data_IF_356019379210
#
_entry.id   IF_356019379210
#
_cell.length_a   1.000
_cell.length_b   1.000
_cell.length_c   1.000
_cell.angle_alpha   90.00
_cell.angle_beta   90.00
_cell.angle_gamma   90.00
#
_symmetry.space_group_name_H-M   'P 1'
#
loop_
_entity.id
_entity.type
_entity.pdbx_description
1 polymer ?
#
# COMPACT_ATOMS: atom_id res chain seq x y z
N UNK A 1 12.54 -23.78 -1.59
CA UNK A 1 12.94 -22.36 -1.43
C UNK A 1 13.19 -21.45 -2.34
N UNK A 2 12.19 -20.36 -1.84
CA UNK A 2 11.97 -19.18 -3.26
C UNK A 2 11.69 -18.31 -2.70
N UNK A 3 12.42 -17.48 -3.48
CA UNK A 3 12.38 -15.70 -2.63
C UNK A 3 10.67 -14.89 -3.80
N UNK A 4 9.53 -14.93 -3.21
CA UNK A 4 8.40 -14.49 -3.65
C UNK A 4 8.34 -12.80 -3.15
N UNK A 5 7.57 -12.04 -3.45
CA UNK A 5 7.25 -10.61 -3.71
C UNK A 5 5.99 -10.64 -4.02
N UNK A 6 5.18 -10.18 -2.75
CA UNK A 6 3.44 -9.95 -2.81
C UNK A 6 3.73 -8.64 -2.87
N UNK A 7 2.66 -8.23 -3.58
CA UNK A 7 2.68 -6.31 -3.73
C UNK A 7 0.71 -6.79 -3.50
N UNK A 8 0.34 -6.39 -2.89
CA UNK A 8 -0.94 -5.86 -2.35
C UNK A 8 -1.62 -4.13 -2.48
N UNK A 9 -2.63 -3.95 -3.37
CA UNK A 9 -3.12 -2.72 -3.80
C UNK A 9 -4.06 -2.35 -2.72
N UNK A 10 -4.57 -0.98 -2.87
CA UNK A 10 -5.53 -0.12 -1.25
C UNK A 10 -6.65 -1.08 -1.44
N UNK A 11 -7.51 -1.86 -2.29
CA UNK A 11 -8.82 -2.76 -2.16
C UNK A 11 -8.15 -3.95 -1.61
N UNK A 12 -6.96 -4.42 -1.56
CA UNK A 12 -6.42 -5.35 -0.49
C UNK A 12 -6.31 -5.09 1.23
N UNK A 13 -6.33 -4.11 1.44
CA UNK A 13 -5.57 -3.09 2.42
C UNK A 13 -6.66 -2.04 3.03
N UNK A 14 -8.36 -2.22 2.37
CA UNK A 14 -8.91 -1.15 2.54
C UNK A 14 -9.33 -0.85 3.88
N UNK A 15 -9.07 -1.97 4.85
CA UNK A 15 -9.68 -2.17 6.20
C UNK A 15 -8.86 -2.79 7.48
N UNK A 16 -8.78 -2.40 8.42
CA UNK A 16 -7.91 -3.97 9.08
C UNK A 16 -8.48 -4.94 8.74
N UNK A 17 -9.66 -5.69 8.42
CA UNK A 17 -10.26 -7.59 8.26
C UNK A 17 -9.19 -7.31 6.95
N UNK A 18 -9.09 -6.74 6.14
CA UNK A 18 -8.47 -7.21 4.71
C UNK A 18 -7.39 -6.89 5.18
N UNK A 19 -6.63 -6.06 5.83
CA UNK A 19 -5.32 -6.16 6.15
C UNK A 19 -4.84 -7.78 7.18
N UNK A 20 -5.61 -8.26 8.02
CA UNK A 20 -5.60 -9.41 8.63
C UNK A 20 -5.57 -10.63 7.42
N UNK A 21 -6.74 -10.60 6.30
CA UNK A 21 -6.57 -11.48 5.83
C UNK A 21 -5.54 -11.86 4.30
N UNK A 22 -4.72 -10.48 4.45
CA UNK A 22 -3.53 -10.60 3.54
C UNK A 22 -2.06 -10.46 4.32
N UNK A 23 -2.27 -10.55 5.95
CA UNK A 23 -1.54 -10.54 6.36
C UNK A 23 -0.88 -12.76 7.05
N UNK A 24 -2.92 -13.33 7.02
CA UNK A 24 -2.55 -14.64 6.61
C UNK A 24 -1.68 -15.32 5.69
N UNK A 25 -2.44 -14.51 4.64
CA UNK A 25 -1.79 -15.10 3.02
C UNK A 25 -0.06 -15.12 2.89
N UNK A 26 0.71 -13.89 3.65
CA UNK A 26 1.82 -13.80 3.49
C UNK A 26 2.65 -14.93 4.73
N UNK A 27 2.06 -15.34 5.61
CA UNK A 27 2.31 -16.04 6.86
C UNK A 27 2.08 -17.35 6.41
N UNK A 28 1.03 -17.51 5.52
CA UNK A 28 1.05 -19.12 4.66
C UNK A 28 2.02 -19.48 4.03
N UNK A 29 2.33 -18.55 3.31
CA UNK A 29 3.20 -18.57 2.16
C UNK A 29 4.73 -18.68 3.03
N UNK A 30 5.29 -17.84 3.84
CA UNK A 30 6.15 -18.17 5.15
C UNK A 30 5.83 -19.51 5.18
N UNK A 31 4.89 -19.93 5.67
CA UNK A 31 5.12 -21.23 6.56
C UNK A 31 5.64 -22.26 5.06
N UNK A 32 4.95 -22.23 3.89
CA UNK A 32 5.62 -23.21 2.60
C UNK A 32 6.84 -23.53 2.80
N UNK A 33 7.68 -22.52 3.32
CA UNK A 33 9.22 -22.61 3.13
C UNK A 33 9.87 -21.45 2.06
N UNK A 34 8.87 -20.31 1.77
CA UNK A 34 9.73 -19.37 0.96
C UNK A 34 10.29 -18.08 1.79
N UNK A 35 11.08 -17.25 1.32
CA UNK A 35 10.85 -15.79 1.71
C UNK A 35 10.44 -15.43 0.86
N UNK A 36 9.67 -14.38 1.82
CA UNK A 36 9.00 -13.33 1.21
C UNK A 36 8.97 -11.76 1.66
N UNK A 37 8.79 -10.70 0.05
CA UNK A 37 9.52 -9.28 -0.01
C UNK A 37 7.93 -8.60 -0.05
N UNK A 38 7.31 -7.74 0.67
CA UNK A 38 5.92 -7.67 0.82
C UNK A 38 5.87 -6.13 0.84
N UNK A 39 5.18 -5.67 -0.56
CA UNK A 39 4.81 -4.22 -1.07
C UNK A 39 3.29 -3.69 -0.83
N UNK A 40 3.16 -2.60 -0.05
CA UNK A 40 1.86 -2.59 -0.23
C UNK A 40 1.34 -1.15 -0.86
N UNK A 41 0.19 -0.69 -1.15
CA UNK A 41 -0.13 0.65 -1.45
C UNK A 41 -0.99 1.09 -0.20
N UNK A 42 -0.92 2.67 -0.30
CA UNK A 42 -2.01 3.17 0.59
C UNK A 42 -3.32 2.32 0.88
N UNK A 43 -4.19 2.82 2.00
CA UNK A 43 -5.68 1.87 2.31
C UNK A 43 -7.13 2.53 1.35
N UNK A 44 -7.23 1.38 0.66
CA UNK A 44 -8.77 1.82 0.39
C UNK A 44 -8.03 3.08 -1.37
N UNK A 45 -9.00 4.19 -1.23
CA UNK A 45 -9.10 4.85 -2.42
C UNK A 45 -7.72 6.06 -1.29
N UNK A 46 -7.09 6.29 -0.65
CA UNK A 46 -6.49 7.26 0.52
C UNK A 46 -5.56 7.70 -0.76
N UNK A 47 -4.89 7.34 -2.11
CA UNK A 47 -3.74 7.99 -2.94
C UNK A 47 -4.80 8.75 -3.75
N UNK A 48 -6.01 8.63 -3.80
CA UNK A 48 -6.68 9.56 -4.93
C UNK A 48 -7.05 11.16 -3.65
N UNK A 49 -7.49 10.42 -2.24
CA UNK A 49 -8.12 11.59 -1.28
C UNK A 49 -6.90 12.18 -1.56
N UNK A 50 -5.90 12.06 -1.41
CA UNK A 50 -4.65 12.53 -0.73
C UNK A 50 -4.02 13.27 -2.00
N UNK A 51 -3.89 13.00 -3.41
CA UNK A 51 -3.93 13.71 -4.39
C UNK A 51 -5.10 15.22 -4.69
N UNK A 52 -6.74 14.81 -4.62
CA UNK A 52 -7.52 15.97 -4.29
C UNK A 52 -7.55 16.78 -3.64
N UNK A 53 -7.05 16.56 -2.10
CA UNK A 53 -6.75 17.33 -1.10
C UNK A 53 -5.39 17.99 -2.07
N UNK A 54 -4.24 18.13 -2.16
CA UNK A 54 -3.26 18.54 -2.69
C UNK A 54 -3.68 19.65 -3.91
N UNK A 55 -4.08 18.94 -4.82
CA UNK A 55 -4.93 19.99 -5.89
C UNK A 55 -5.39 21.16 -5.09
N UNK A 56 -6.27 20.94 -4.32
CA UNK A 56 -7.13 21.99 -3.76
C UNK A 56 -6.20 23.16 -2.72
N UNK A 57 -5.57 22.44 -2.62
CA UNK A 57 -3.88 23.09 -1.34
C UNK A 57 -3.45 24.53 -3.29
N UNK A 58 -2.76 23.19 -3.87
CA UNK A 58 -2.02 23.91 -5.31
C UNK A 58 -2.32 23.24 -6.43
N UNK A 59 -2.96 24.13 -7.47
CA UNK A 59 -3.32 23.77 -8.59
C UNK A 59 -2.26 22.74 -9.31
N UNK A 60 -0.67 23.22 -8.98
CA UNK A 60 0.26 22.43 -9.33
C UNK A 60 1.11 21.89 -8.33
N UNK A 61 0.99 20.80 -7.47
CA UNK A 61 2.26 20.55 -6.31
C UNK A 61 3.17 20.56 -7.03
N UNK A 62 4.08 21.06 -5.97
CA UNK A 62 5.65 20.69 -6.21
C UNK A 62 5.67 19.12 -6.33
N UNK A 63 6.43 18.35 -7.15
CA UNK A 63 6.74 17.35 -6.99
C UNK A 63 7.10 16.69 -6.09
N UNK A 64 8.28 17.22 -4.77
CA UNK A 64 9.08 16.67 -4.31
C UNK A 64 7.48 16.65 -2.89
N UNK A 65 6.76 17.31 -3.01
CA UNK A 65 5.70 17.88 -1.79
C UNK A 65 4.97 16.43 -1.73
N UNK A 66 4.33 16.52 -3.12
CA UNK A 66 3.60 15.39 -3.44
C UNK A 66 3.89 13.94 -3.28
N UNK A 67 5.30 13.76 -3.63
CA UNK A 67 6.14 12.49 -3.62
C UNK A 67 5.85 12.24 -1.79
N UNK A 68 6.40 13.29 -0.77
CA UNK A 68 6.30 13.11 0.65
C UNK A 68 4.60 12.65 1.07
N UNK A 69 3.59 13.30 0.13
CA UNK A 69 2.57 13.04 0.86
C UNK A 69 1.97 11.75 0.22
N UNK A 70 2.35 11.49 -0.50
CA UNK A 70 1.86 10.26 -1.52
C UNK A 70 2.42 8.96 -0.29
N UNK A 71 3.63 9.09 0.24
CA UNK A 71 4.61 8.08 0.82
C UNK A 71 4.02 8.36 2.16
N UNK A 72 2.98 8.61 2.84
CA UNK A 72 2.38 9.24 3.90
C UNK A 72 1.45 7.72 4.36
N UNK A 73 0.81 7.53 2.83
CA UNK A 73 -0.77 6.72 2.85
C UNK A 73 -0.33 5.52 3.05
#
# INVERSE_FOLDING_TARGET
MALIVQKYGGSSVADAESIKRVAKRIVDTRRAGHDVVVAVSAMGDTTDELLDLAHEVAPIPAPRELDMLLSSG
#
